data_IF_033984872920
#
_entry.id   IF_033984872920
#
_cell.length_a   1.000
_cell.length_b   1.000
_cell.length_c   1.000
_cell.angle_alpha   90.00
_cell.angle_beta   90.00
_cell.angle_gamma   90.00
#
_symmetry.space_group_name_H-M   'P 1'
#
loop_
_entity.id
_entity.type
_entity.pdbx_description
1 polymer ?
#
# COMPACT_ATOMS: atom_id res chain seq x y z
N UNK A 1 -10.24 4.47 17.33
CA UNK A 1 -10.71 4.87 16.15
C UNK A 1 -10.07 3.86 14.84
N UNK A 2 -11.17 3.09 14.01
CA UNK A 2 -11.20 2.21 13.58
C UNK A 2 -10.29 2.77 11.92
N UNK A 3 -9.01 2.22 11.91
CA UNK A 3 -8.85 2.60 10.29
C UNK A 3 -7.96 1.39 9.80
N UNK A 4 -9.03 1.42 8.30
CA UNK A 4 -8.30 0.15 7.38
C UNK A 4 -7.88 1.47 6.45
N UNK A 5 -6.52 1.45 6.06
CA UNK A 5 -5.72 2.94 5.13
C UNK A 5 -5.09 1.72 4.34
N UNK A 6 -4.95 2.72 2.81
CA UNK A 6 -3.92 2.21 1.91
C UNK A 6 -3.12 4.00 1.52
N UNK A 7 -1.81 3.36 1.09
CA UNK A 7 -1.03 4.66 0.93
C UNK A 7 0.47 3.99 0.43
N UNK A 8 1.21 4.79 0.34
CA UNK A 8 2.66 4.61 0.26
C UNK A 8 3.10 5.69 -0.63
N UNK A 9 4.30 5.54 -1.61
CA UNK A 9 4.86 6.20 -2.79
C UNK A 9 5.39 5.59 -3.55
N UNK A 10 5.81 5.98 -4.71
CA UNK A 10 6.35 5.49 -6.38
C UNK A 10 7.77 6.73 -6.72
N UNK A 11 8.66 6.18 -7.16
CA UNK A 11 9.57 7.23 -7.84
C UNK A 11 8.93 7.53 -9.61
N UNK A 12 9.32 8.05 -9.56
CA UNK A 12 9.11 9.28 -11.12
C UNK A 12 10.29 10.32 -11.12
N UNK A 13 11.03 9.94 -12.13
CA UNK A 13 11.88 10.70 -12.83
C UNK A 13 12.88 10.87 -11.41
N UNK A 14 13.47 10.22 -10.70
CA UNK A 14 13.96 10.14 -9.53
C UNK A 14 13.80 10.55 -7.96
N UNK A 15 12.55 11.34 -7.94
CA UNK A 15 11.98 12.07 -6.95
C UNK A 15 10.75 10.92 -6.66
N UNK A 16 10.24 10.89 -5.13
CA UNK A 16 9.44 10.39 -4.39
C UNK A 16 8.57 10.97 -4.48
N UNK A 17 7.53 10.58 -5.06
CA UNK A 17 5.65 11.40 -4.99
C UNK A 17 4.82 10.23 -3.95
N UNK A 18 4.76 10.49 -2.98
CA UNK A 18 3.57 10.62 -1.90
C UNK A 18 2.13 10.25 -2.18
N UNK A 19 1.84 9.04 -2.14
CA UNK A 19 0.42 8.42 -2.64
C UNK A 19 -0.55 8.71 -1.46
N UNK A 20 -1.79 9.53 -1.74
CA UNK A 20 -2.38 10.04 -1.01
C UNK A 20 -3.31 8.71 0.10
N UNK A 21 -3.19 9.18 1.04
CA UNK A 21 -3.72 8.08 2.04
C UNK A 21 -5.01 8.10 1.75
N UNK A 22 -5.61 6.78 1.68
CA UNK A 22 -7.03 6.44 1.38
C UNK A 22 -7.73 5.52 2.87
N UNK A 23 -8.65 6.05 3.27
CA UNK A 23 -9.12 5.21 4.53
C UNK A 23 -10.78 4.62 3.82
N UNK A 24 -10.95 3.26 4.56
CA UNK A 24 -11.56 2.07 4.40
C UNK A 24 -11.46 2.31 2.63
N UNK A 25 -10.19 2.06 1.89
CA UNK A 25 -10.23 1.60 0.30
C UNK A 25 -11.36 0.62 0.19
N UNK A 26 -11.53 0.80 -1.21
CA UNK A 26 -12.36 0.36 -2.16
C UNK A 26 -11.78 -1.27 -3.04
N UNK A 27 -12.04 -1.80 -3.51
CA UNK A 27 -11.10 -2.74 -4.65
C UNK A 27 -10.54 -2.15 -5.79
N UNK A 28 -11.49 -0.85 -5.69
CA UNK A 28 -10.85 -0.14 -7.13
C UNK A 28 -9.78 0.97 -6.68
N UNK A 29 -9.88 1.46 -5.79
CA UNK A 29 -8.60 2.24 -5.12
C UNK A 29 -7.37 1.54 -5.15
N UNK A 30 -7.39 0.23 -5.18
CA UNK A 30 -6.39 -0.82 -4.74
C UNK A 30 -5.76 -0.68 -5.80
N UNK A 31 -6.91 -1.21 -6.75
CA UNK A 31 -6.27 -1.40 -8.71
C UNK A 31 -5.95 -0.23 -9.11
N UNK A 32 -6.00 0.84 -8.62
CA UNK A 32 -5.47 2.36 -9.35
C UNK A 32 -4.22 2.34 -8.86
N UNK A 33 -4.02 2.04 -7.26
CA UNK A 33 -2.37 2.32 -6.62
C UNK A 33 -1.31 0.95 -7.50
N UNK A 34 -1.88 -0.08 -7.64
CA UNK A 34 -1.58 -1.67 -8.00
C UNK A 34 -1.07 -0.88 -9.48
N UNK A 35 -1.88 -0.42 -10.64
CA UNK A 35 -1.56 0.44 -11.63
C UNK A 35 -0.45 1.64 -11.88
N UNK A 36 -0.31 2.08 -11.12
CA UNK A 36 0.82 3.11 -10.60
C UNK A 36 2.15 1.98 -10.29
N UNK A 37 2.04 1.11 -9.29
CA UNK A 37 3.67 0.34 -8.82
C UNK A 37 3.88 -0.95 -10.58
N UNK A 38 2.78 -1.10 -11.51
CA UNK A 38 3.10 -1.70 -12.60
C UNK A 38 4.49 -1.33 -13.19
N UNK A 39 4.38 0.17 -13.38
CA UNK A 39 5.35 0.86 -14.19
C UNK A 39 6.35 2.06 -13.30
N UNK A 40 6.67 1.72 -12.14
CA UNK A 40 6.91 2.54 -10.91
C UNK A 40 7.66 1.84 -9.99
N UNK A 41 8.98 1.63 -9.91
CA UNK A 41 9.28 1.60 -8.57
C UNK A 41 9.01 2.22 -7.78
N UNK A 42 8.64 1.16 -6.02
CA UNK A 42 8.15 2.07 -5.10
C UNK A 42 7.31 1.27 -4.01
N UNK A 43 6.50 1.61 -2.66
CA UNK A 43 5.73 0.88 -2.01
C UNK A 43 4.53 1.08 -1.89
N UNK A 44 4.03 -0.10 -1.84
CA UNK A 44 2.24 0.72 -1.12
C UNK A 44 2.30 -0.52 -0.05
N UNK A 45 1.50 0.33 1.01
CA UNK A 45 1.46 0.11 2.35
C UNK A 45 -0.09 0.05 2.34
N UNK A 46 -0.83 -1.35 3.41
CA UNK A 46 -2.30 -1.50 3.36
C UNK A 46 -2.25 -1.74 4.91
N UNK A 47 -2.61 -0.95 5.63
CA UNK A 47 -2.99 -1.06 6.92
C UNK A 47 -4.26 -1.21 7.78
N UNK A 48 -4.44 -2.29 8.60
CA UNK A 48 -5.41 -2.56 9.61
C UNK A 48 -5.27 -2.74 11.04
N UNK A 49 -5.82 -1.89 11.19
CA UNK A 49 -6.03 -1.64 12.97
C UNK A 49 -7.12 -2.27 13.64
N UNK A 50 -8.10 -2.78 12.90
CA UNK A 50 -9.53 -3.76 12.99
C UNK A 50 -9.58 -4.05 14.77
N UNK A 51 -9.25 -4.02 15.43
CA UNK A 51 -8.99 -4.22 16.85
C UNK A 51 -9.85 -5.71 17.53
N UNK A 52 -11.55 -5.48 16.40
CA UNK A 52 -12.86 -6.58 17.27
C UNK A 52 -12.82 -7.50 16.48
N UNK A 53 -12.17 -8.05 14.80
CA UNK A 53 -12.61 -9.43 14.49
C UNK A 53 -11.28 -9.60 13.86
N UNK A 54 -9.80 -8.93 13.52
CA UNK A 54 -9.00 -9.14 13.11
C UNK A 54 -7.48 -9.22 13.77
N UNK A 55 -6.60 -9.65 13.65
CA UNK A 55 -5.15 -9.27 14.61
C UNK A 55 -4.31 -8.25 13.81
N UNK A 56 -4.11 -7.15 13.86
CA UNK A 56 -3.86 -6.35 13.32
C UNK A 56 -2.98 -6.61 12.78
N UNK A 57 -2.64 -5.92 11.37
CA UNK A 57 -1.61 -6.25 10.26
C UNK A 57 -0.87 -5.16 9.27
N UNK A 58 0.01 -4.84 9.00
CA UNK A 58 0.32 -4.02 7.72
C UNK A 58 1.01 -4.92 6.75
N UNK A 59 0.44 -4.82 5.52
CA UNK A 59 0.62 -5.64 4.33
C UNK A 59 1.58 -4.65 3.81
N UNK A 60 3.00 -4.84 3.90
CA UNK A 60 3.90 -3.94 2.30
C UNK A 60 4.09 -4.72 1.01
N UNK A 61 3.68 -3.91 0.39
CA UNK A 61 4.56 -4.50 -1.63
C UNK A 61 5.24 -3.37 -1.42
N UNK A 62 6.49 -4.07 -1.84
CA UNK A 62 7.79 -3.15 -2.83
C UNK A 62 7.50 -3.64 -4.19
N UNK A 63 7.49 -2.45 -4.96
CA UNK A 63 8.10 -2.58 -6.92
C UNK A 63 8.74 -2.40 -7.03
N UNK A 64 10.09 -3.13 -7.58
CA UNK A 64 11.36 -2.61 -8.28
C UNK A 64 11.87 -3.41 -9.34
N UNK A 65 11.79 -2.38 -10.40
CA UNK A 65 12.17 -3.13 -11.99
C UNK A 65 11.12 -4.04 -12.11
N UNK A 66 10.01 -4.08 -11.94
CA UNK A 66 8.81 -5.21 -12.30
C UNK A 66 8.95 -6.40 -11.57
N UNK A 67 9.78 -6.46 -10.41
CA UNK A 67 9.93 -7.65 -9.44
C UNK A 67 8.90 -6.77 -8.23
N UNK A 68 8.34 -7.84 -7.44
CA UNK A 68 7.24 -7.80 -6.62
C UNK A 68 7.64 -8.43 -5.60
N UNK A 69 7.93 -7.68 -4.28
CA UNK A 69 8.36 -8.35 -2.94
C UNK A 69 6.55 -7.69 -2.33
N UNK A 70 6.38 -9.27 -1.45
CA UNK A 70 4.99 -8.34 -0.49
C UNK A 70 5.42 -9.12 0.64
N UNK A 71 5.25 -8.53 1.75
CA UNK A 71 5.70 -8.83 3.42
C UNK A 71 4.31 -8.08 4.09
N UNK A 72 4.32 -9.39 4.62
CA UNK A 72 2.51 -9.27 6.17
C UNK A 72 3.44 -8.80 7.36
N UNK A 73 3.31 -8.12 7.97
CA UNK A 73 3.42 -8.10 9.81
C UNK A 73 2.46 -8.13 10.32
N UNK A 74 2.48 -8.78 11.28
CA UNK A 74 1.58 -8.42 12.39
C UNK A 74 1.84 -7.40 13.78
N UNK A 75 0.86 -6.39 13.67
CA UNK A 75 1.28 -5.59 14.56
C UNK A 75 0.70 -5.81 15.61
#
# INVERSE_FOLDING_TARGET
MINFEIGGYYFKNGERIQLIPIEMPTITDLNNYLDILKINNGKLILRNDLEDEFMPYEMVLYSDNHETLIHIYMI
#
